data_IF_075754382104
#
_entry.id   IF_075754382104
#
_cell.length_a   1.000
_cell.length_b   1.000
_cell.length_c   1.000
_cell.angle_alpha   90.00
_cell.angle_beta   90.00
_cell.angle_gamma   90.00
#
_symmetry.space_group_name_H-M   'P 1'
#
loop_
_entity.id
_entity.type
_entity.pdbx_description
1 polymer ?
#
# COMPACT_ATOMS: atom_id res chain seq x y z
N UNK A 1 5.91 8.23 -19.73
CA UNK A 1 4.96 7.56 -19.36
C UNK A 1 3.89 8.45 -18.66
N UNK A 2 4.68 8.56 -17.29
CA UNK A 2 3.79 9.26 -16.29
C UNK A 2 2.67 10.72 -16.69
N UNK A 3 3.41 11.41 -17.64
CA UNK A 3 2.44 12.24 -18.26
C UNK A 3 0.99 12.35 -19.02
N UNK A 4 0.89 10.97 -19.57
CA UNK A 4 -0.35 10.29 -20.03
C UNK A 4 -1.47 9.51 -18.81
N UNK A 5 -1.03 9.31 -17.85
CA UNK A 5 -1.88 8.40 -16.80
C UNK A 5 -1.16 9.08 -15.45
N UNK A 6 -0.98 10.24 -14.89
CA UNK A 6 -0.40 10.84 -13.44
C UNK A 6 -1.09 10.13 -12.37
N UNK A 7 -2.20 10.09 -12.48
CA UNK A 7 -3.43 9.84 -11.20
C UNK A 7 -2.90 7.95 -11.15
N UNK A 8 -2.19 7.14 -12.11
CA UNK A 8 -1.92 6.09 -11.61
C UNK A 8 -0.41 5.88 -10.74
N UNK A 9 -0.09 6.56 -10.68
CA UNK A 9 1.79 7.01 -10.51
C UNK A 9 1.10 7.41 -8.87
N UNK A 10 0.24 7.38 -8.82
CA UNK A 10 0.16 8.64 -7.25
C UNK A 10 -0.18 7.42 -6.25
N UNK A 11 -0.98 6.66 -6.09
CA UNK A 11 -0.42 5.63 -5.33
C UNK A 11 -0.44 4.17 -5.50
N UNK A 12 0.86 4.05 -6.91
CA UNK A 12 2.22 3.18 -6.98
C UNK A 12 2.62 3.03 -5.98
N UNK A 13 3.67 3.45 -5.40
CA UNK A 13 4.19 3.59 -4.09
C UNK A 13 3.65 2.50 -2.81
N UNK A 14 2.46 3.20 -2.43
CA UNK A 14 2.27 3.15 -1.17
C UNK A 14 1.64 1.51 -1.72
N UNK A 15 0.86 1.21 -2.49
CA UNK A 15 0.46 -0.04 -2.91
C UNK A 15 1.58 -0.96 -3.19
N UNK A 16 2.31 -0.75 -4.08
CA UNK A 16 3.95 -1.59 -3.84
C UNK A 16 4.78 -2.03 -2.76
N UNK A 17 5.11 -0.99 -1.96
CA UNK A 17 5.36 -1.19 -0.24
C UNK A 17 4.67 -1.98 0.59
N UNK A 18 2.91 -1.97 0.46
CA UNK A 18 1.96 -2.49 1.03
C UNK A 18 1.99 -4.15 0.69
N UNK A 19 2.15 -4.17 -0.67
CA UNK A 19 1.93 -5.81 -1.37
C UNK A 19 4.14 -6.14 -0.85
N UNK A 20 4.65 -5.67 -0.40
CA UNK A 20 5.78 -6.01 0.36
C UNK A 20 5.65 -6.64 1.50
N UNK A 21 5.40 -5.50 2.15
CA UNK A 21 5.28 -5.63 3.33
C UNK A 21 3.98 -6.69 3.78
N UNK A 22 2.79 -6.94 3.54
CA UNK A 22 2.17 -8.54 3.40
C UNK A 22 2.77 -9.25 3.30
N UNK A 23 3.95 -9.68 2.32
CA UNK A 23 4.46 -10.68 2.03
C UNK A 23 5.84 -10.94 3.74
N UNK A 24 6.24 -9.81 3.84
CA UNK A 24 7.52 -9.66 4.94
C UNK A 24 6.96 -10.17 5.94
N UNK A 25 5.90 -9.20 6.42
CA UNK A 25 4.85 -9.43 7.18
C UNK A 25 4.26 -11.09 8.11
N UNK A 26 4.36 -12.02 6.81
CA UNK A 26 3.75 -13.46 7.06
C UNK A 26 4.86 -14.19 8.10
N UNK A 27 4.08 -14.62 8.97
CA UNK A 27 5.08 -15.67 10.19
C UNK A 27 5.33 -16.65 9.77
N UNK A 28 6.36 -17.07 10.29
CA UNK A 28 7.67 -18.27 9.84
C UNK A 28 6.41 -19.53 9.70
N UNK A 29 5.22 -20.03 10.20
CA UNK A 29 4.66 -20.95 10.00
C UNK A 29 4.23 -20.58 8.55
N UNK A 30 3.34 -19.74 8.03
CA UNK A 30 3.45 -19.35 6.92
C UNK A 30 4.29 -19.77 5.96
N UNK A 31 5.30 -19.83 5.71
CA UNK A 31 6.48 -19.81 5.11
C UNK A 31 7.18 -21.50 5.25
N UNK A 32 7.20 -21.82 6.21
CA UNK A 32 7.68 -23.19 6.74
C UNK A 32 7.29 -24.50 6.95
N UNK A 33 5.58 -24.16 7.03
CA UNK A 33 4.47 -25.39 7.53
C UNK A 33 3.45 -24.73 6.12
N UNK A 34 2.57 -24.10 6.01
CA UNK A 34 1.73 -23.96 5.12
C UNK A 34 1.21 -22.68 4.85
N UNK A 35 1.43 -22.27 3.78
CA UNK A 35 0.38 -20.91 2.97
C UNK A 35 -1.10 -20.74 3.26
N UNK A 36 -2.17 -21.51 3.89
CA UNK A 36 -2.75 -21.14 4.52
C UNK A 36 -2.91 -20.81 5.64
N UNK A 37 -1.69 -20.42 6.64
CA UNK A 37 -1.33 -19.57 7.35
C UNK A 37 -1.39 -18.02 6.93
N UNK A 38 -2.00 -17.68 6.19
CA UNK A 38 -2.09 -16.14 5.81
C UNK A 38 -2.47 -15.29 6.76
N UNK A 39 -1.51 -14.50 7.22
CA UNK A 39 -2.14 -13.13 8.14
C UNK A 39 -2.54 -12.17 6.99
N UNK A 40 -3.81 -12.30 6.20
CA UNK A 40 -4.31 -10.94 5.71
C UNK A 40 -5.93 -10.80 5.60
N UNK A 41 -6.36 -9.83 5.90
CA UNK A 41 -7.59 -9.10 6.69
C UNK A 41 -8.35 -8.31 5.13
N UNK A 42 -7.33 -8.35 3.60
CA UNK A 42 -7.94 -8.58 2.62
C UNK A 42 -8.54 -9.32 1.74
N UNK A 43 -9.36 -9.41 0.43
CA UNK A 43 -9.54 -10.00 -0.32
C UNK A 43 -8.24 -10.94 -0.67
N UNK A 44 -6.82 -10.42 -0.88
CA UNK A 44 -5.68 -11.33 -1.06
C UNK A 44 -5.35 -12.44 -0.18
N UNK A 45 -5.95 -12.68 1.03
CA UNK A 45 -6.11 -13.79 1.70
C UNK A 45 -6.40 -14.95 0.75
N UNK A 46 -7.27 -15.25 0.30
CA UNK A 46 -7.56 -16.09 -0.58
C UNK A 46 -6.49 -16.81 -2.02
N UNK A 47 -5.71 -15.41 -2.44
CA UNK A 47 -4.67 -15.50 -3.11
C UNK A 47 -3.41 -15.99 -2.21
N UNK A 48 -3.25 -15.39 -1.14
CA UNK A 48 -1.78 -15.72 -0.72
C UNK A 48 -1.97 -17.17 0.01
N UNK A 49 -3.14 -17.51 0.61
CA UNK A 49 -3.49 -18.74 1.32
C UNK A 49 -3.36 -20.24 0.13
N UNK A 50 -3.44 -19.87 -0.95
CA UNK A 50 -3.03 -21.17 -2.44
C UNK A 50 -1.44 -21.13 -2.62
N UNK A 51 -0.33 -19.68 -2.64
CA UNK A 51 0.49 -19.68 -3.05
C UNK A 51 1.31 -18.05 -3.02
N UNK A 52 2.23 -17.67 -2.18
CA UNK A 52 2.80 -16.24 -2.54
C UNK A 52 3.11 -15.74 -3.89
N UNK A 53 3.78 -16.31 -4.87
CA UNK A 53 3.90 -16.42 -6.01
C UNK A 53 2.63 -15.79 -6.80
N UNK A 54 1.18 -16.38 -6.78
CA UNK A 54 -0.03 -16.11 -7.35
C UNK A 54 -0.39 -15.00 -6.48
N UNK A 55 -0.06 -14.09 -5.52
CA UNK A 55 -0.14 -13.12 -4.94
C UNK A 55 0.84 -12.34 -6.05
N UNK A 56 2.14 -12.52 -6.23
CA UNK A 56 3.08 -11.16 -6.55
C UNK A 56 2.39 -11.54 -8.15
N UNK A 57 2.30 -12.52 -9.03
CA UNK A 57 1.59 -12.38 -10.25
C UNK A 57 0.05 -11.49 -10.52
N UNK A 58 -0.96 -12.08 -9.32
CA UNK A 58 -2.14 -11.35 -9.07
C UNK A 58 -1.89 -9.65 -9.26
N UNK A 59 -0.65 -9.24 -7.96
CA UNK A 59 -0.60 -7.91 -8.04
C UNK A 59 -0.13 -7.13 -9.39
N UNK A 60 0.63 -8.33 -10.04
CA UNK A 60 0.82 -7.36 -11.54
C UNK A 60 0.00 -7.35 -12.31
N UNK A 61 -0.89 -8.20 -12.22
CA UNK A 61 -2.34 -8.07 -13.15
C UNK A 61 -3.14 -7.05 -12.75
N UNK A 62 -3.09 -6.83 -11.26
CA UNK A 62 -4.11 -5.95 -11.26
C UNK A 62 -3.25 -4.17 -11.23
N UNK A 63 -2.51 -4.25 -11.36
CA UNK A 63 -1.85 -3.17 -11.77
C UNK A 63 -1.70 -2.64 -13.27
N UNK A 64 -1.52 -3.65 -14.01
CA UNK A 64 -1.94 -3.67 -15.38
C UNK A 64 -3.16 -3.20 -15.97
N UNK A 65 -4.35 -3.88 -14.68
CA UNK A 65 -5.78 -3.48 -14.69
C UNK A 65 -6.09 -2.09 -14.28
N UNK A 66 -5.92 -1.73 -13.85
CA UNK A 66 -5.57 -0.63 -12.92
C UNK A 66 -5.14 0.56 -13.64
N UNK A 67 -3.83 0.14 -14.25
CA UNK A 67 -3.20 1.29 -15.37
C UNK A 67 -4.21 1.54 -16.72
N UNK A 68 -4.91 0.49 -17.03
CA UNK A 68 -5.66 0.63 -18.35
C UNK A 68 -6.96 1.36 -17.91
N UNK A 69 -7.77 0.88 -16.86
CA UNK A 69 -9.18 1.97 -15.90
C UNK A 69 -9.09 3.11 -15.88
N UNK A 70 -7.64 3.96 -15.24
CA UNK A 70 -7.19 5.14 -15.10
C UNK A 70 -6.87 5.87 -16.62
N UNK A 71 -6.91 5.50 -17.70
CA UNK A 71 -6.95 5.84 -18.81
C UNK A 71 -7.90 5.93 -19.12
N UNK A 72 -8.91 4.97 -19.30
CA UNK A 72 -10.53 5.17 -19.71
C UNK A 72 -11.63 6.02 -18.66
N UNK A 73 -11.04 5.98 -17.23
CA UNK A 73 -12.07 6.80 -16.04
C UNK A 73 -11.82 8.36 -16.08
N UNK A 74 -13.04 9.29 -16.35
CA UNK A 74 -13.40 10.13 -16.14
C UNK A 74 -12.99 10.76 -14.94
N UNK A 75 -12.87 12.38 -14.86
CA UNK A 75 -12.91 13.17 -13.84
C UNK A 75 -14.58 13.06 -13.48
N UNK A 76 -15.04 13.00 -12.20
CA UNK A 76 -14.08 12.97 -10.58
C UNK A 76 -13.68 11.62 -10.41
N UNK A 77 -14.01 10.91 -11.00
CA UNK A 77 -13.93 9.36 -10.98
C UNK A 77 -12.92 8.75 -10.76
N UNK A 78 -12.19 8.86 -11.78
CA UNK A 78 -10.47 8.17 -11.60
C UNK A 78 -9.65 9.33 -10.28
N UNK A 79 -9.97 10.90 -10.00
CA UNK A 79 -9.56 11.08 -8.85
C UNK A 79 -9.81 10.49 -7.34
N UNK A 80 -11.15 10.36 -7.71
CA UNK A 80 -11.52 9.53 -6.09
C UNK A 80 -11.04 8.16 -6.20
N UNK A 81 -10.81 7.04 -7.16
CA UNK A 81 -10.09 6.17 -6.80
C UNK A 81 -8.87 6.23 -6.90
N UNK A 82 -8.25 7.47 -7.33
CA UNK A 82 -6.77 7.79 -7.34
C UNK A 82 -6.48 7.49 -5.54
N UNK A 83 -7.39 8.73 -4.77
CA UNK A 83 -7.66 9.16 -3.50
C UNK A 83 -7.59 7.97 -2.58
N UNK A 84 -8.71 6.75 -2.56
CA UNK A 84 -9.16 5.71 -2.71
C UNK A 84 -8.17 4.92 -1.91
N UNK A 85 -7.24 4.29 -3.67
CA UNK A 85 -6.07 3.50 -3.40
C UNK A 85 -4.84 4.14 -2.56
N UNK A 86 -4.71 5.54 -3.08
CA UNK A 86 -3.17 5.35 -1.82
C UNK A 86 -3.99 5.53 -0.14
N UNK A 87 -4.49 6.09 -0.16
CA UNK A 87 -5.67 5.84 1.67
C UNK A 87 -5.93 4.58 2.10
N UNK A 88 -6.15 3.45 1.41
CA UNK A 88 -6.28 2.06 1.56
C UNK A 88 -5.30 1.56 1.58
N UNK A 89 -3.96 1.51 0.79
CA UNK A 89 -2.49 0.71 1.02
C UNK A 89 -1.81 1.62 1.75
N UNK A 90 -2.09 2.84 2.51
CA UNK A 90 -1.18 3.31 3.05
C UNK A 90 -2.01 2.77 4.66
N UNK A 91 -3.05 2.80 4.70
CA UNK A 91 -3.69 2.26 5.91
C UNK A 91 -2.88 0.59 6.11
N UNK A 92 -3.39 0.25 4.99
CA UNK A 92 -3.16 -1.63 4.78
C UNK A 92 -1.53 -1.81 5.24
N UNK A 93 -0.46 -0.98 4.67
CA UNK A 93 0.91 -0.96 5.01
C UNK A 93 1.41 -0.60 6.82
N UNK A 94 0.68 0.71 6.84
CA UNK A 94 0.56 1.03 8.34
C UNK A 94 0.83 -0.24 9.18
N UNK A 95 -0.40 -0.83 9.14
CA UNK A 95 -0.64 -2.32 10.07
C UNK A 95 0.26 -3.05 10.47
N UNK A 96 1.04 -3.14 8.92
CA UNK A 96 2.40 -4.32 9.09
C UNK A 96 3.59 -3.64 9.76
N UNK A 97 3.84 -2.48 9.30
CA UNK A 97 5.18 -1.43 9.89
C UNK A 97 4.61 -1.29 11.45
N UNK A 98 3.22 -1.43 12.11
CA UNK A 98 2.98 -1.60 13.58
C UNK A 98 3.53 -2.99 13.97
N UNK A 99 3.03 -3.84 13.71
CA UNK A 99 3.62 -5.37 13.69
C UNK A 99 5.14 -5.48 13.68
N UNK A 100 5.87 -4.85 13.08
CA UNK A 100 7.40 -5.41 12.54
C UNK A 100 7.91 -3.93 13.79
N UNK A 101 7.20 -3.49 13.87
CA UNK A 101 8.02 -2.22 15.47
C UNK A 101 7.80 -3.01 16.62
N UNK A 102 6.27 -4.23 16.92
CA UNK A 102 6.15 -4.42 17.93
C UNK A 102 6.86 -5.66 18.33
N UNK A 103 7.76 -6.29 17.20
CA UNK A 103 8.52 -7.86 16.95
C UNK A 103 9.90 -6.85 17.16
N UNK A 104 9.89 -6.06 16.90
CA UNK A 104 11.94 -5.59 17.21
C UNK A 104 12.01 -4.65 18.39
N UNK A 105 10.97 -4.30 19.06
CA UNK A 105 10.95 -3.63 19.94
C UNK A 105 11.23 -2.02 20.22
N UNK A 106 10.38 -1.78 19.02
CA UNK A 106 10.82 -0.43 18.54
C UNK A 106 8.94 -0.22 19.18
N UNK A 107 8.10 -0.72 19.57
CA UNK A 107 7.10 -0.22 20.26
C UNK A 107 6.18 -1.05 21.43
N UNK A 108 6.53 -0.82 22.37
CA UNK A 108 6.39 -0.76 23.56
C UNK A 108 5.52 -0.60 24.30
N UNK A 109 4.09 -1.27 24.99
CA UNK A 109 3.22 -1.14 25.59
C UNK A 109 3.18 -0.30 26.81
N UNK A 110 3.43 0.70 27.44
CA UNK A 110 3.21 1.13 28.73
C UNK A 110 4.71 1.66 28.60
N UNK A 111 5.21 1.97 27.67
CA UNK A 111 6.64 2.80 27.68
C UNK A 111 6.39 4.12 26.34
N UNK A 112 5.60 5.54 26.94
CA UNK A 112 5.60 6.70 26.65
C UNK A 112 6.68 7.04 25.67
N UNK A 113 8.22 6.92 25.87
CA UNK A 113 9.10 7.18 24.49
C UNK A 113 9.16 6.53 23.42
N UNK A 114 8.82 5.04 23.77
CA UNK A 114 8.63 4.26 22.66
C UNK A 114 7.45 4.22 22.05
N UNK A 115 6.24 4.38 22.52
CA UNK A 115 5.11 5.05 21.78
C UNK A 115 5.12 5.82 20.80
N UNK A 116 5.72 7.29 21.84
CA UNK A 116 6.14 8.46 21.28
C UNK A 116 6.48 8.58 19.50
N UNK A 117 7.94 7.87 19.68
CA UNK A 117 8.79 7.03 18.13
C UNK A 117 7.76 6.42 17.40
N UNK A 118 7.14 5.52 17.51
CA UNK A 118 6.23 4.46 17.19
C UNK A 118 5.73 5.58 16.04
N UNK A 119 5.04 6.58 16.73
CA UNK A 119 3.83 7.49 16.52
C UNK A 119 4.56 7.85 15.61
N UNK A 120 5.63 8.82 15.39
CA UNK A 120 6.26 9.75 14.94
C UNK A 120 6.83 9.11 13.26
N UNK A 121 7.73 7.76 13.71
CA UNK A 121 7.79 7.00 12.40
C UNK A 121 6.46 7.05 11.77
N UNK A 122 5.35 6.42 12.02
CA UNK A 122 4.43 6.37 11.18
C UNK A 122 3.51 7.76 10.81
N UNK A 123 3.82 8.64 11.39
CA UNK A 123 3.75 10.42 10.30
C UNK A 123 4.64 10.49 9.45
N UNK A 124 5.68 10.01 9.72
CA UNK A 124 6.93 10.33 8.84
C UNK A 124 6.35 9.25 7.32
N UNK A 125 5.66 8.39 7.42
CA UNK A 125 5.20 7.55 6.86
C UNK A 125 4.40 8.11 5.79
N UNK A 126 3.78 8.40 6.78
CA UNK A 126 1.80 9.10 5.93
C UNK A 126 2.58 10.58 5.37
N UNK A 127 3.49 10.58 5.77
CA UNK A 127 3.93 12.23 4.94
C UNK A 127 4.77 12.03 3.56
N UNK A 128 5.36 11.21 3.78
CA UNK A 128 6.16 10.67 2.51
C UNK A 128 5.16 10.14 1.33
N UNK A 129 4.39 9.12 1.84
CA UNK A 129 3.22 8.76 0.90
C UNK A 129 2.50 9.98 0.18
N UNK A 130 2.00 11.27 1.58
CA UNK A 130 1.15 11.81 1.26
C UNK A 130 1.92 13.33 0.01
N UNK A 131 3.17 13.48 0.38
CA UNK A 131 4.07 14.04 -0.81
C UNK A 131 4.19 13.09 -1.94
N UNK A 132 4.20 12.01 -2.68
CA UNK A 132 4.66 11.57 -3.78
C UNK A 132 3.39 11.88 -4.43
N UNK A 133 2.28 10.93 -3.41
CA UNK A 133 1.21 10.80 -4.53
C UNK A 133 0.49 12.46 -4.62
N UNK A 134 0.39 13.03 -3.62
CA UNK A 134 0.56 14.49 -3.60
C UNK A 134 0.99 15.64 -5.14
N UNK A 135 2.42 15.01 -5.25
CA UNK A 135 2.99 15.50 -6.67
C UNK A 135 2.16 15.33 -7.86
N UNK A 136 1.94 13.42 -8.01
CA UNK A 136 0.78 13.18 -9.40
C UNK A 136 0.13 13.71 -9.06
N UNK A 137 -0.64 13.84 -8.66
CA UNK A 137 -2.16 14.39 -8.22
C UNK A 137 -2.05 16.22 -8.62
N UNK A 138 -0.85 16.78 -8.76
CA UNK A 138 -0.71 18.04 -8.92
C UNK A 138 -0.56 18.20 -10.51
N UNK A 139 -0.34 17.23 -10.48
CA UNK A 139 0.40 17.32 -11.88
C UNK A 139 -1.29 16.94 -13.21
N UNK A 140 -1.76 15.69 -12.61
CA UNK A 140 -3.10 15.82 -12.88
C UNK A 140 -3.80 16.96 -13.53
N UNK A 141 -3.94 17.97 -11.63
CA UNK A 141 -4.85 19.03 -12.06
C UNK A 141 -3.99 20.02 -12.90
N UNK A 142 -3.13 20.34 -13.22
CA UNK A 142 -2.34 21.08 -13.77
C UNK A 142 -2.41 20.75 -15.28
N UNK A 143 -2.41 19.65 -15.69
CA UNK A 143 -2.92 18.89 -16.99
C UNK A 143 -4.27 18.77 -17.58
N UNK A 144 -5.78 19.10 -16.13
CA UNK A 144 -6.61 19.18 -16.99
C UNK A 144 -7.31 21.26 -17.01
N UNK A 145 -6.33 21.80 -16.69
CA UNK A 145 -6.71 23.28 -16.41
C UNK A 145 -6.32 23.66 -17.93
N UNK A 146 -6.70 23.07 -19.32
CA UNK A 146 -6.93 23.38 -20.41
C UNK A 146 -8.09 22.82 -21.09
#
# INVERSE_FOLDING_TARGET
MFKKNPLFFSFLFPATLDGIVTLLGQDRSYWEISYRLANEASPAYYILAKHPALFVIGGVIWFIILYLLFLKLKSPLNLMLAVALVAGHAWGSSTWLWKFMRESNIYIIGNQNSITLAWTLIIFYFLLIGIIAGFFISKYIEGTEL
#
